data_IF_137350079520
#
_entry.id   IF_137350079520
#
_cell.length_a   1.000
_cell.length_b   1.000
_cell.length_c   1.000
_cell.angle_alpha   90.00
_cell.angle_beta   90.00
_cell.angle_gamma   90.00
#
_symmetry.space_group_name_H-M   'P 1'
#
loop_
_entity.id
_entity.type
_entity.pdbx_description
1 polymer ?
#
# COMPACT_ATOMS: atom_id res chain seq x y z
N UNK A 1 1.78 13.08 -4.93
CA UNK A 1 0.39 12.18 -5.55
C UNK A 1 1.37 10.85 -5.60
N UNK A 2 0.23 9.77 -5.11
CA UNK A 2 0.72 8.57 -5.22
C UNK A 2 0.99 8.07 -7.38
N UNK A 3 1.96 7.53 -7.99
CA UNK A 3 2.22 7.56 -9.41
C UNK A 3 2.79 5.96 -9.30
N UNK A 4 2.38 4.92 -10.81
CA UNK A 4 2.88 3.76 -10.74
C UNK A 4 4.18 4.18 -10.80
N UNK A 5 4.66 2.89 -10.24
CA UNK A 5 5.72 2.51 -11.07
C UNK A 5 6.95 2.98 -9.54
N UNK A 6 6.44 3.96 -9.08
CA UNK A 6 7.01 4.70 -7.61
C UNK A 6 7.85 3.59 -6.73
N UNK A 7 8.57 3.68 -5.59
CA UNK A 7 8.40 3.04 -4.51
C UNK A 7 8.44 4.03 -3.17
N UNK A 8 7.95 3.45 -2.53
CA UNK A 8 7.59 3.97 -0.82
C UNK A 8 7.36 3.42 0.00
N UNK A 9 7.78 3.82 1.06
CA UNK A 9 7.85 3.56 2.83
C UNK A 9 6.70 3.67 3.17
N UNK A 10 6.17 2.45 3.49
CA UNK A 10 4.31 2.78 4.16
C UNK A 10 4.35 2.03 5.81
N UNK A 11 3.52 2.40 6.78
CA UNK A 11 2.90 2.20 7.79
C UNK A 11 1.89 1.28 7.37
N UNK A 12 1.61 0.30 7.38
CA UNK A 12 0.57 -0.71 7.11
C UNK A 12 -0.52 -0.19 8.42
N UNK A 13 -1.55 0.47 8.09
CA UNK A 13 -2.41 0.75 9.54
C UNK A 13 -4.02 0.06 9.64
N UNK A 14 -4.16 -1.19 9.03
CA UNK A 14 -5.25 -1.83 8.92
C UNK A 14 -5.30 -2.96 7.95
N UNK A 15 -6.13 -4.26 8.16
CA UNK A 15 -5.86 -4.46 7.55
C UNK A 15 -7.92 -5.20 6.61
N UNK A 16 -7.42 -5.38 5.44
CA UNK A 16 -8.62 -5.13 5.22
C UNK A 16 -9.65 -6.45 4.88
N UNK A 17 -11.04 -6.61 4.00
CA UNK A 17 -11.56 -8.20 4.38
C UNK A 17 -10.84 -8.57 3.67
N UNK A 18 -10.04 -9.08 3.17
CA UNK A 18 -9.59 -9.94 2.56
C UNK A 18 -8.22 -10.47 3.29
N UNK A 19 -7.45 -9.86 3.62
CA UNK A 19 -6.67 -9.94 4.66
C UNK A 19 -5.25 -8.94 3.64
N UNK A 20 -5.93 -8.06 2.65
CA UNK A 20 -4.90 -7.46 2.11
C UNK A 20 -4.68 -5.95 3.10
N UNK A 21 -3.11 -5.65 3.11
CA UNK A 21 -2.69 -4.52 4.02
C UNK A 21 -3.15 -3.17 3.21
N UNK A 22 -3.60 -2.59 4.71
CA UNK A 22 -4.18 -0.89 4.26
C UNK A 22 -3.33 -0.03 4.39
N UNK A 23 -2.98 0.65 3.64
CA UNK A 23 -1.77 1.90 4.16
C UNK A 23 -2.05 3.45 3.40
N UNK A 24 -1.83 4.26 3.88
CA UNK A 24 -2.02 5.66 2.99
C UNK A 24 -1.36 6.82 3.11
N UNK A 25 -1.08 7.48 1.80
CA UNK A 25 -0.20 8.74 1.41
C UNK A 25 -0.51 9.66 0.91
N UNK A 26 -0.91 10.50 1.85
CA UNK A 26 -1.53 12.03 1.54
C UNK A 26 -2.80 11.88 1.25
N UNK A 27 -3.30 10.83 2.65
CA UNK A 27 -4.84 10.51 2.56
C UNK A 27 -5.34 9.71 1.39
N UNK A 28 -4.44 9.22 0.28
CA UNK A 28 -4.80 8.08 -0.80
C UNK A 28 -4.60 7.27 0.05
N UNK A 29 -5.47 6.30 -0.30
CA UNK A 29 -5.53 4.58 -0.12
C UNK A 29 -4.56 3.54 -0.81
N UNK A 30 -3.94 3.33 0.08
CA UNK A 30 -2.89 1.83 -0.86
C UNK A 30 -3.83 0.37 -0.45
N UNK A 31 -4.03 -0.42 -0.91
CA UNK A 31 -3.84 -2.11 -0.92
C UNK A 31 -2.91 -2.76 -0.90
N UNK A 32 -2.20 -3.20 -0.53
CA UNK A 32 -0.85 -4.27 -0.55
C UNK A 32 -1.51 -5.79 -0.09
N UNK A 33 -0.76 -6.34 -0.94
CA UNK A 33 -2.20 -8.14 -0.97
C UNK A 33 -0.61 -8.55 0.16
N UNK A 34 -0.71 -9.47 1.04
CA UNK A 34 -0.04 -9.62 2.13
C UNK A 34 0.53 -9.01 3.27
N UNK A 35 0.50 -7.61 2.94
CA UNK A 35 0.87 -6.82 4.27
C UNK A 35 -0.24 -7.25 5.40
N UNK A 36 0.94 -6.93 6.71
CA UNK A 36 0.59 -7.29 7.90
C UNK A 36 0.14 -5.48 9.07
N UNK A 37 -1.05 -5.58 9.16
CA UNK A 37 -1.05 -4.43 9.96
C UNK A 37 -0.09 -4.27 10.86
N UNK A 38 1.00 -3.17 11.17
CA UNK A 38 1.67 -3.25 12.28
C UNK A 38 3.18 -2.71 11.84
N UNK A 39 3.03 -3.41 10.56
CA UNK A 39 4.60 -3.94 10.02
C UNK A 39 4.57 -2.42 8.91
N UNK A 40 6.46 -2.10 9.02
CA UNK A 40 6.67 -0.77 8.36
C UNK A 40 7.24 -1.53 6.56
N UNK A 41 6.77 -1.07 5.55
CA UNK A 41 7.12 -1.97 4.21
C UNK A 41 7.33 -1.26 3.26
N UNK A 42 8.21 -1.49 2.22
CA UNK A 42 8.73 -0.51 1.35
C UNK A 42 7.95 -1.24 -0.08
N UNK A 43 7.13 -0.65 -0.90
CA UNK A 43 6.33 -1.20 -1.75
C UNK A 43 6.66 -0.45 -2.89
N UNK A 44 6.06 -1.12 -4.25
CA UNK A 44 6.16 -0.53 -5.82
C UNK A 44 4.71 -1.01 -6.22
N UNK A 45 3.65 0.55 -6.25
CA UNK A 45 3.14 1.06 -6.41
C UNK A 45 2.68 0.12 -8.20
N UNK A 46 1.71 -0.49 -8.37
CA UNK A 46 1.47 -1.46 -9.40
C UNK A 46 0.38 -0.75 -10.25
N UNK A 47 -0.08 -0.15 -9.35
CA UNK A 47 -1.78 0.43 -10.38
C UNK A 47 -2.75 1.56 -9.43
N UNK A 48 -2.89 2.09 -10.16
CA UNK A 48 -3.55 3.67 -9.26
C UNK A 48 -5.03 4.21 -9.94
N UNK A 49 -5.96 3.94 -9.51
CA UNK A 49 -6.99 3.86 -9.71
C UNK A 49 -7.81 5.60 -9.25
N UNK A 50 -9.09 5.72 -9.52
CA UNK A 50 -9.36 7.11 -8.84
C UNK A 50 -10.03 7.61 -7.25
N UNK A 51 -9.50 6.38 -6.67
CA UNK A 51 -9.81 6.74 -5.51
C UNK A 51 -8.88 5.81 -4.21
N UNK A 52 -8.11 4.97 -5.44
CA UNK A 52 -7.02 4.21 -4.20
C UNK A 52 -6.24 3.28 -5.18
N UNK A 53 -5.36 2.63 -4.85
CA UNK A 53 -4.48 2.79 -5.36
C UNK A 53 -3.77 1.28 -4.89
N UNK A 54 -2.88 -0.44 -5.93
CA UNK A 54 -2.65 -1.24 -5.06
C UNK A 54 -0.76 -1.33 -5.25
N UNK A 55 -0.36 -1.96 -4.60
CA UNK A 55 1.00 -1.75 -4.33
C UNK A 55 1.53 -3.34 -3.98
N UNK A 56 2.74 -3.43 -4.76
CA UNK A 56 3.37 -4.62 -4.45
C UNK A 56 4.29 -4.66 -3.32
N UNK A 57 4.78 -5.46 -2.04
CA UNK A 57 5.63 -5.68 -0.95
C UNK A 57 7.27 -6.06 -1.73
N UNK A 58 8.18 -4.64 -1.51
CA UNK A 58 9.29 -4.95 -1.81
C UNK A 58 10.52 -5.80 -0.91
N UNK A 59 10.06 -5.06 0.22
CA UNK A 59 11.17 -5.36 1.44
C UNK A 59 9.88 -5.27 2.87
N UNK A 60 10.26 -6.29 3.66
CA UNK A 60 9.61 -5.52 5.25
C UNK A 60 10.32 -5.16 6.07
#
# INVERSE_FOLDING_TARGET
MVEKNNEYIVDIIDNGYEGEGIAKIDGFTIFIPGAIKGEKIKILIVKVLSSHAFGKILEI
#
